data_IF_794085611751
#
_entry.id   IF_794085611751
#
_cell.length_a   1.000
_cell.length_b   1.000
_cell.length_c   1.000
_cell.angle_alpha   90.00
_cell.angle_beta   90.00
_cell.angle_gamma   90.00
#
_symmetry.space_group_name_H-M   'P 1'
#
loop_
_entity.id
_entity.type
_entity.pdbx_description
1 polymer ?
#
# COMPACT_ATOMS: atom_id res chain seq x y z
N UNK A 1 15.70 0.15 20.53
CA UNK A 1 15.73 0.69 21.79
C UNK A 1 17.19 2.01 21.56
N UNK A 2 17.19 2.86 22.70
CA UNK A 2 18.29 3.45 22.68
C UNK A 2 19.86 3.32 22.26
N UNK A 3 20.18 1.87 22.18
CA UNK A 3 21.24 0.96 21.71
C UNK A 3 20.78 0.19 20.21
N UNK A 4 19.99 0.90 19.57
CA UNK A 4 19.79 0.80 17.76
C UNK A 4 20.61 1.43 17.46
N UNK A 5 21.12 0.79 16.69
CA UNK A 5 22.13 1.38 15.52
C UNK A 5 21.41 2.04 14.77
N UNK A 6 22.73 3.67 14.60
CA UNK A 6 21.85 4.12 12.95
C UNK A 6 22.77 4.34 12.13
N UNK A 7 22.22 4.83 10.63
CA UNK A 7 22.40 4.67 9.50
C UNK A 7 23.90 4.69 9.07
N UNK A 8 24.34 6.14 9.64
CA UNK A 8 25.54 6.88 9.68
C UNK A 8 26.68 6.63 10.71
N UNK A 9 26.07 5.20 11.32
CA UNK A 9 26.95 4.79 12.60
C UNK A 9 26.77 5.94 14.27
N UNK A 10 27.12 5.48 15.61
CA UNK A 10 26.32 5.86 16.22
C UNK A 10 25.10 4.56 17.30
N UNK A 11 24.70 5.10 17.66
CA UNK A 11 23.15 4.63 18.46
C UNK A 11 22.00 6.27 18.26
N UNK A 12 20.81 5.55 18.62
CA UNK A 12 19.51 6.26 19.09
C UNK A 12 20.25 7.31 20.47
N UNK A 13 20.39 6.55 21.09
CA UNK A 13 21.46 7.31 22.46
C UNK A 13 21.95 8.53 22.05
N UNK A 14 22.70 8.71 20.90
CA UNK A 14 23.17 9.66 20.72
C UNK A 14 22.36 10.79 20.05
N UNK A 15 21.29 10.81 20.04
CA UNK A 15 19.97 12.05 19.30
C UNK A 15 18.72 11.92 20.69
N UNK A 16 18.55 10.96 21.30
CA UNK A 16 18.07 10.76 22.22
C UNK A 16 17.86 10.45 23.83
N UNK A 17 17.43 10.99 24.83
CA UNK A 17 17.98 11.00 26.10
C UNK A 17 17.11 9.90 26.76
N UNK A 18 15.83 9.35 25.75
CA UNK A 18 14.74 8.40 26.68
C UNK A 18 13.97 7.36 25.45
N UNK A 19 13.48 6.33 26.15
CA UNK A 19 12.65 6.11 25.05
C UNK A 19 11.33 6.54 24.66
N UNK A 20 10.69 7.29 25.47
CA UNK A 20 10.21 8.70 25.50
C UNK A 20 10.08 9.64 24.20
N UNK A 21 11.43 10.13 24.34
CA UNK A 21 12.11 11.15 23.47
C UNK A 21 12.03 10.34 21.78
N UNK A 22 12.02 9.38 21.91
CA UNK A 22 11.98 8.12 20.04
C UNK A 22 10.78 8.06 19.98
N UNK A 23 9.69 7.76 21.18
CA UNK A 23 8.50 7.72 20.66
C UNK A 23 7.85 8.88 20.50
N UNK A 24 7.85 9.67 21.36
CA UNK A 24 7.60 11.74 20.56
C UNK A 24 8.14 11.42 18.74
N UNK A 25 9.07 11.22 18.83
CA UNK A 25 9.61 11.59 17.48
C UNK A 25 10.02 10.15 16.87
N UNK A 26 8.53 9.27 16.73
CA UNK A 26 8.99 7.91 15.89
C UNK A 26 9.99 7.93 14.79
N UNK A 27 9.04 9.27 13.43
CA UNK A 27 9.48 9.48 12.36
C UNK A 27 11.35 9.81 12.44
N UNK A 28 11.56 10.82 12.82
CA UNK A 28 12.81 10.90 12.88
C UNK A 28 14.15 9.78 13.51
N UNK A 29 13.54 8.99 14.68
CA UNK A 29 14.24 7.99 14.86
C UNK A 29 13.85 6.80 13.96
N UNK A 30 13.57 6.68 12.91
CA UNK A 30 12.99 6.19 11.92
C UNK A 30 13.94 6.20 10.63
N UNK A 31 14.19 7.62 10.27
CA UNK A 31 15.11 8.03 9.33
C UNK A 31 16.36 7.87 9.85
N UNK A 32 16.60 7.69 10.66
CA UNK A 32 18.36 7.81 11.51
C UNK A 32 18.48 6.40 11.25
N UNK A 33 17.79 5.52 11.53
CA UNK A 33 17.90 3.67 11.41
C UNK A 33 17.78 3.50 10.20
N UNK A 34 17.51 4.17 9.17
CA UNK A 34 17.18 3.96 7.81
C UNK A 34 15.85 3.07 7.36
N UNK A 35 14.74 3.57 7.90
CA UNK A 35 13.51 3.38 7.43
C UNK A 35 13.45 3.68 6.03
N UNK A 36 12.61 2.70 5.39
CA UNK A 36 12.02 2.73 3.73
C UNK A 36 11.25 4.11 3.86
N UNK A 37 11.25 5.04 2.74
CA UNK A 37 10.16 5.93 3.04
C UNK A 37 9.21 5.42 2.04
N UNK A 38 7.80 5.19 2.23
CA UNK A 38 6.72 4.78 1.74
C UNK A 38 5.94 5.96 1.10
N UNK A 39 5.13 5.35 -0.23
CA UNK A 39 4.19 6.08 -0.69
C UNK A 39 2.82 6.01 -0.35
N UNK A 40 2.37 7.14 0.81
CA UNK A 40 0.99 7.20 2.26
C UNK A 40 1.07 6.14 2.52
N UNK A 41 1.65 5.26 3.46
CA UNK A 41 0.75 4.15 4.21
C UNK A 41 -0.43 4.68 4.28
N UNK A 42 -1.31 3.84 4.71
CA UNK A 42 -3.07 4.26 5.18
C UNK A 42 -3.50 2.51 5.68
N UNK A 43 -4.19 1.79 5.08
CA UNK A 43 -4.94 0.98 6.06
C UNK A 43 -3.78 -0.77 6.08
N UNK A 44 -3.98 -1.30 6.74
CA UNK A 44 -3.53 -2.57 7.32
C UNK A 44 -4.14 -3.87 7.12
N UNK A 45 -4.85 -4.91 6.48
CA UNK A 45 -5.18 -5.84 7.58
C UNK A 45 -4.48 -7.07 7.04
N UNK A 46 -4.87 -8.17 7.59
CA UNK A 46 -4.40 -9.93 7.78
C UNK A 46 -5.42 -10.29 7.36
N UNK A 47 -4.94 -11.70 6.66
CA UNK A 47 -5.95 -12.89 5.75
C UNK A 47 -5.79 -13.42 7.35
N UNK A 48 -7.28 -13.90 7.36
CA UNK A 48 -7.51 -14.51 8.76
C UNK A 48 -7.17 -16.22 8.42
N UNK A 49 -6.66 -16.66 6.89
CA UNK A 49 -6.22 -18.28 6.61
C UNK A 49 -4.94 -17.96 6.98
N UNK A 50 -4.21 -17.08 5.91
CA UNK A 50 -3.01 -17.51 6.14
C UNK A 50 -1.86 -16.33 6.61
N UNK A 51 -2.75 -15.16 7.21
CA UNK A 51 -1.68 -14.54 8.27
C UNK A 51 -0.99 -12.81 7.41
N UNK A 52 -1.00 -14.00 6.08
CA UNK A 52 -0.21 -12.64 5.32
C UNK A 52 -1.16 -11.33 5.14
N UNK A 53 -0.13 -10.35 5.40
CA UNK A 53 -0.58 -8.86 6.13
C UNK A 53 -0.51 -8.01 4.49
N UNK A 54 -1.37 -6.99 4.35
CA UNK A 54 -1.81 -6.41 3.59
C UNK A 54 -1.70 -4.62 3.65
N UNK A 55 -1.30 -4.23 2.65
CA UNK A 55 -1.22 -2.58 3.32
C UNK A 55 -1.41 -1.48 1.97
N UNK A 56 -2.38 -0.56 2.02
CA UNK A 56 -2.29 0.39 1.25
C UNK A 56 -1.43 1.11 1.06
N UNK A 57 -0.86 1.83 -0.32
CA UNK A 57 0.22 3.08 -0.41
C UNK A 57 -1.07 3.47 -1.26
N UNK A 58 -1.26 4.46 -0.72
CA UNK A 58 -3.05 5.28 -1.22
C UNK A 58 -2.28 6.22 -2.85
N UNK A 59 -0.78 6.89 -2.91
CA UNK A 59 -0.75 7.51 -3.82
C UNK A 59 0.76 8.77 -3.41
N UNK A 60 1.40 8.69 -3.71
CA UNK A 60 2.72 9.65 -3.94
C UNK A 60 3.18 10.68 -4.96
N UNK A 61 2.54 11.80 -5.62
CA UNK A 61 3.20 12.66 -6.18
C UNK A 61 4.01 13.36 -6.15
N UNK A 62 4.56 13.38 -5.00
CA UNK A 62 5.92 13.83 -4.47
C UNK A 62 6.68 13.27 -4.83
N UNK A 63 6.90 12.31 -5.66
CA UNK A 63 7.76 11.29 -5.28
C UNK A 63 7.98 11.13 -6.58
N UNK A 64 9.57 12.49 -6.83
CA UNK A 64 9.45 12.41 -8.45
C UNK A 64 11.15 12.21 -8.89
N UNK A 65 12.50 12.14 -7.37
CA UNK A 65 13.28 11.89 -7.90
C UNK A 65 13.76 10.28 -7.98
N UNK A 66 13.44 9.82 -7.20
CA UNK A 66 14.00 8.45 -6.89
C UNK A 66 12.68 7.25 -6.60
N UNK A 67 12.57 5.90 -7.13
CA UNK A 67 11.73 5.24 -6.83
C UNK A 67 12.89 4.38 -5.70
N UNK A 68 11.93 3.47 -5.19
CA UNK A 68 12.69 1.83 -4.55
C UNK A 68 11.35 0.34 -5.26
N UNK A 69 12.03 -0.74 -4.56
CA UNK A 69 11.26 -1.67 -5.04
C UNK A 69 9.81 -1.22 -4.37
N UNK A 70 9.75 -1.21 -3.23
CA UNK A 70 8.31 -1.09 -2.67
C UNK A 70 7.78 0.07 -2.78
N UNK A 71 8.00 1.23 -3.97
CA UNK A 71 7.12 2.35 -4.62
C UNK A 71 8.35 2.42 -5.74
N UNK A 72 7.33 1.69 -6.91
CA UNK A 72 8.08 1.31 -8.27
C UNK A 72 7.74 2.60 -9.28
N UNK A 73 7.13 3.54 -8.77
CA UNK A 73 6.54 4.37 -10.11
C UNK A 73 6.67 6.12 -9.34
N UNK A 74 7.57 6.54 -9.89
CA UNK A 74 7.27 8.38 -9.87
C UNK A 74 5.91 8.80 -10.37
N UNK A 75 5.42 10.22 -9.66
CA UNK A 75 4.67 10.66 -9.58
C UNK A 75 3.43 10.04 -9.82
N UNK A 76 3.47 8.73 -8.60
CA UNK A 76 2.47 7.62 -8.55
C UNK A 76 0.91 8.45 -8.21
N UNK A 77 0.39 9.07 -9.09
CA UNK A 77 -1.06 9.18 -8.70
C UNK A 77 -1.92 7.88 -8.09
N UNK A 78 -1.85 6.66 -8.66
CA UNK A 78 -2.70 6.04 -8.14
C UNK A 78 -2.65 5.13 -7.00
N UNK A 79 -1.73 4.79 -6.76
CA UNK A 79 -1.39 4.14 -5.70
C UNK A 79 -1.34 2.34 -6.10
N UNK A 80 -1.41 1.81 -4.76
CA UNK A 80 -0.66 0.48 -4.95
C UNK A 80 -1.19 -0.38 -3.25
N UNK A 81 -0.56 -1.76 -3.17
CA UNK A 81 -1.49 -2.25 -2.24
C UNK A 81 0.22 -3.62 -2.04
N UNK A 82 0.77 -3.26 -1.28
CA UNK A 82 1.66 -4.37 -1.01
C UNK A 82 0.99 -5.78 0.40
N UNK A 83 2.00 -6.50 -0.05
CA UNK A 83 1.56 -7.76 0.37
C UNK A 83 2.93 -8.44 1.29
N UNK A 84 3.24 -9.05 2.43
CA UNK A 84 4.18 -9.27 3.26
C UNK A 84 3.24 -10.86 4.10
N UNK A 85 4.30 -11.91 4.15
CA UNK A 85 4.61 -12.96 4.74
C UNK A 85 5.58 -13.08 5.74
N UNK A 86 5.34 -12.91 7.42
CA UNK A 86 6.30 -13.22 8.16
C UNK A 86 6.92 -14.02 8.01
N UNK A 87 8.61 -14.03 8.41
CA UNK A 87 9.41 -15.14 8.36
C UNK A 87 9.31 -15.54 9.67
N UNK A 88 10.49 -16.46 9.56
CA UNK A 88 10.37 -17.47 10.81
C UNK A 88 10.39 -16.61 12.20
N UNK A 89 11.63 -16.04 11.91
CA UNK A 89 11.59 -14.48 12.97
C UNK A 89 10.92 -13.20 12.67
N UNK A 90 10.73 -12.97 14.19
CA UNK A 90 9.82 -11.30 14.19
C UNK A 90 10.38 -10.00 13.53
N UNK A 91 11.55 -9.90 12.92
CA UNK A 91 12.19 -9.04 12.25
C UNK A 91 12.31 -9.35 10.76
N UNK A 92 11.76 -10.53 10.17
CA UNK A 92 11.98 -10.69 8.59
C UNK A 92 10.90 -11.00 7.98
N UNK A 93 10.45 -10.69 6.62
CA UNK A 93 9.73 -10.83 6.23
C UNK A 93 9.82 -11.22 4.31
N UNK A 94 9.45 -11.60 4.10
CA UNK A 94 8.96 -11.68 2.41
C UNK A 94 7.66 -10.97 1.83
N UNK A 95 7.90 -9.93 0.98
CA UNK A 95 6.89 -9.21 0.44
C UNK A 95 6.90 -9.16 -0.79
N UNK A 96 5.71 -8.51 -1.71
CA UNK A 96 5.41 -8.40 -3.20
C UNK A 96 4.51 -7.26 -3.51
N UNK A 97 4.38 -7.10 -4.64
CA UNK A 97 3.17 -5.75 -4.63
C UNK A 97 2.08 -6.25 -5.08
N UNK A 98 1.01 -6.28 -4.33
CA UNK A 98 -0.17 -7.61 -4.31
C UNK A 98 -0.72 -6.50 -5.89
N UNK A 99 -1.41 -5.71 -5.80
CA UNK A 99 -2.27 -5.23 -6.54
C UNK A 99 -1.68 -3.34 -6.93
N UNK A 100 -1.51 -3.12 -8.54
CA UNK A 100 -1.28 -1.74 -8.88
C UNK A 100 -2.70 -1.03 -9.29
N UNK A 101 -2.66 0.28 -8.36
CA UNK A 101 -3.83 1.03 -9.11
C UNK A 101 -3.64 1.59 -10.36
N UNK A 102 -4.34 1.89 -11.30
CA UNK A 102 -4.08 1.80 -12.69
C UNK A 102 -5.91 2.69 -12.88
N UNK A 103 -5.68 3.56 -14.03
CA UNK A 103 -7.26 3.51 -15.07
C UNK A 103 -6.89 2.37 -15.95
N UNK A 104 -7.43 1.75 -16.76
CA UNK A 104 -7.76 0.76 -17.97
C UNK A 104 -7.19 0.75 -18.49
N UNK A 105 -6.93 2.27 -19.44
CA UNK A 105 -6.01 2.31 -20.55
C UNK A 105 -4.60 3.25 -20.34
N UNK A 106 -3.85 2.73 -19.09
CA UNK A 106 -3.34 2.86 -18.45
C UNK A 106 -1.98 2.16 -19.15
N UNK A 107 -0.91 2.90 -19.84
CA UNK A 107 0.36 1.99 -20.24
C UNK A 107 0.76 0.78 -19.45
N UNK A 108 1.42 0.24 -20.15
CA UNK A 108 2.19 -0.98 -19.33
C UNK A 108 2.94 -0.52 -17.69
N UNK A 109 3.61 0.28 -18.07
CA UNK A 109 4.34 1.11 -16.54
C UNK A 109 3.48 0.94 -15.63
N UNK A 110 2.37 1.85 -15.87
CA UNK A 110 1.60 1.96 -15.47
C UNK A 110 0.61 0.79 -14.54
N UNK A 111 -0.20 0.33 -15.93
CA UNK A 111 -1.35 -1.16 -15.39
C UNK A 111 -0.29 -2.19 -15.51
N UNK A 112 0.44 -2.18 -14.47
CA UNK A 112 0.97 -3.34 -14.25
C UNK A 112 0.66 -4.50 -13.77
N UNK A 113 -0.74 -4.17 -13.30
CA UNK A 113 -1.79 -5.70 -12.93
C UNK A 113 -2.82 -5.78 -13.83
N UNK A 114 -3.11 -5.45 -14.99
CA UNK A 114 -3.69 -5.59 -16.34
C UNK A 114 -5.31 -5.27 -16.11
N UNK A 115 -5.83 -4.43 -14.91
CA UNK A 115 -6.72 -3.61 -14.86
C UNK A 115 -7.48 -3.32 -16.12
N UNK A 116 -8.87 -3.26 -16.16
CA UNK A 116 -9.73 -3.19 -16.84
C UNK A 116 -10.91 -2.40 -16.71
N UNK A 117 -11.56 -2.17 -17.58
CA UNK A 117 -12.89 -0.92 -17.12
C UNK A 117 -13.63 -1.86 -16.05
N UNK A 118 -14.10 -2.77 -16.01
CA UNK A 118 -14.40 -3.02 -14.52
C UNK A 118 -13.90 -3.55 -13.28
N UNK A 119 -12.80 -2.73 -13.50
CA UNK A 119 -12.00 -3.21 -12.13
C UNK A 119 -10.94 -1.93 -11.67
N UNK A 120 -10.64 -1.07 -12.96
CA UNK A 120 -10.37 0.23 -12.65
C UNK A 120 -10.58 0.66 -11.59
N UNK A 121 -9.34 1.37 -10.75
CA UNK A 121 -9.25 2.28 -9.57
C UNK A 121 -7.87 2.94 -9.26
N UNK A 122 -8.40 3.58 -8.12
CA UNK A 122 -6.78 4.45 -7.69
C UNK A 122 -7.17 4.96 -6.32
N UNK A 123 -5.95 5.05 -5.59
CA UNK A 123 -6.00 5.83 -4.31
C UNK A 123 -6.42 4.61 -3.24
N UNK A 124 -6.12 3.56 -3.10
CA UNK A 124 -6.58 2.63 -2.09
C UNK A 124 -6.64 2.65 -1.09
N UNK A 125 -7.71 2.99 0.09
CA UNK A 125 -6.92 3.25 0.99
C UNK A 125 -7.75 2.56 2.12
N UNK A 126 -8.79 2.20 2.59
CA UNK A 126 -9.49 1.50 3.55
C UNK A 126 -9.58 -0.20 2.93
N UNK A 127 -8.92 -1.10 3.78
CA UNK A 127 -8.63 -2.72 3.92
C UNK A 127 -9.17 -3.47 5.02
N UNK A 128 -9.72 -4.37 4.82
CA UNK A 128 -10.93 -5.30 5.42
C UNK A 128 -11.23 -7.03 4.90
N UNK A 129 -9.82 -8.01 5.49
CA UNK A 129 -10.53 -9.25 5.32
C UNK A 129 -12.23 -9.29 5.91
N UNK A 130 -13.43 -9.91 4.87
CA UNK A 130 -13.78 -10.72 6.36
C UNK A 130 -14.29 -12.45 6.44
N UNK A 131 -15.10 -13.13 7.25
CA UNK A 131 -14.69 -14.06 7.85
C UNK A 131 -14.62 -15.11 6.84
N UNK A 132 -15.15 -14.75 5.68
CA UNK A 132 -15.02 -16.06 4.39
C UNK A 132 -13.56 -15.34 3.45
N UNK A 133 -12.62 -14.80 3.90
CA UNK A 133 -11.50 -14.42 3.60
C UNK A 133 -11.43 -13.58 2.06
N UNK A 134 -12.53 -12.97 1.50
CA UNK A 134 -12.77 -11.71 1.10
C UNK A 134 -11.87 -10.88 1.32
N UNK A 135 -10.54 -10.01 0.68
CA UNK A 135 -10.68 -8.58 0.82
C UNK A 135 -10.98 -7.65 0.31
N UNK A 136 -11.50 -6.80 1.47
CA UNK A 136 -12.44 -5.75 0.90
C UNK A 136 -11.63 -4.35 0.53
N UNK A 137 -11.07 -3.68 -0.58
CA UNK A 137 -10.69 -2.91 -0.99
C UNK A 137 -11.55 -1.05 -0.91
N UNK A 138 -11.26 -0.46 0.07
CA UNK A 138 -12.02 0.47 -0.60
C UNK A 138 -11.15 2.16 -0.77
N UNK A 139 -11.67 2.75 -1.94
CA UNK A 139 -10.97 3.73 -2.51
C UNK A 139 -10.95 5.66 -2.02
N UNK A 140 -10.11 6.39 -1.26
CA UNK A 140 -10.18 7.67 -1.28
C UNK A 140 -9.77 8.14 -2.87
N UNK A 141 -10.28 8.39 -4.08
CA UNK A 141 -9.89 8.71 -5.21
C UNK A 141 -9.64 10.37 -5.84
N UNK A 142 -8.35 10.81 -6.11
CA UNK A 142 -8.32 12.07 -6.84
C UNK A 142 -7.47 11.83 -7.97
N UNK A 143 -7.60 10.93 -8.73
CA UNK A 143 -6.49 10.77 -10.21
C UNK A 143 -7.86 11.09 -11.20
N UNK A 144 -7.95 12.51 -11.89
CA UNK A 144 -8.54 12.42 -13.03
C UNK A 144 -9.13 11.05 -13.94
N UNK A 145 -7.79 10.64 -14.13
CA UNK A 145 -7.73 9.42 -15.43
C UNK A 145 -8.98 8.32 -14.60
N UNK A 146 -9.26 8.35 -13.25
CA UNK A 146 -10.02 7.12 -13.10
C UNK A 146 -11.10 8.20 -12.79
N UNK A 147 -11.39 9.24 -11.42
CA UNK A 147 -12.32 9.97 -11.13
C UNK A 147 -13.36 10.69 -12.36
N UNK A 148 -12.93 10.64 -13.73
CA UNK A 148 -14.05 10.94 -14.40
C UNK A 148 -14.60 9.67 -15.21
N UNK A 149 -14.12 8.29 -14.56
CA UNK A 149 -15.17 6.89 -14.61
C UNK A 149 -15.87 6.44 -14.02
N UNK A 150 -15.00 6.38 -13.09
CA UNK A 150 -16.05 6.27 -11.48
C UNK A 150 -15.79 6.83 -10.28
N UNK A 151 -16.88 6.87 -9.36
CA UNK A 151 -16.72 7.52 -8.33
C UNK A 151 -15.71 6.95 -7.44
N UNK A 152 -15.40 7.09 -6.15
CA UNK A 152 -15.03 6.20 -4.83
C UNK A 152 -15.91 4.91 -4.84
N UNK A 153 -15.12 3.64 -4.74
CA UNK A 153 -15.62 2.49 -4.74
C UNK A 153 -15.18 1.74 -3.61
N UNK A 154 -15.93 0.59 -3.61
CA UNK A 154 -15.31 -0.66 -2.91
C UNK A 154 -15.28 -1.82 -3.60
N UNK A 155 -14.03 -2.61 -3.85
CA UNK A 155 -13.96 -3.39 -4.82
C UNK A 155 -13.64 -4.75 -3.91
N UNK A 156 -13.96 -5.69 -4.13
CA UNK A 156 -13.72 -7.48 -3.52
C UNK A 156 -12.18 -8.13 -4.45
N UNK A 157 -11.57 -8.30 -3.62
CA UNK A 157 -10.61 -9.60 -4.59
C UNK A 157 -11.28 -10.60 -3.53
N UNK A 158 -11.49 -11.82 -4.71
CA UNK A 158 -12.05 -12.99 -4.38
C UNK A 158 -11.13 -14.30 -4.73
N UNK A 159 -10.50 -14.60 -3.53
CA UNK A 159 -9.62 -15.64 -4.10
C UNK A 159 -10.69 -17.34 -4.79
N UNK A 160 -10.09 -17.47 -6.07
CA UNK A 160 -10.77 -18.44 -6.76
C UNK A 160 -9.17 -19.41 -6.97
N UNK A 161 -9.15 -20.75 -6.38
CA UNK A 161 -7.89 -21.13 -6.42
C UNK A 161 -6.63 -20.78 -5.66
N UNK A 162 -6.12 -20.66 -6.63
CA UNK A 162 -4.51 -20.12 -6.68
C UNK A 162 -4.36 -18.83 -7.41
N UNK A 163 -5.69 -17.84 -7.89
CA UNK A 163 -5.51 -16.93 -8.38
C UNK A 163 -6.64 -15.48 -7.31
N UNK A 164 -6.10 -14.34 -7.43
CA UNK A 164 -7.02 -13.38 -7.09
C UNK A 164 -7.67 -12.75 -8.26
N UNK A 165 -9.14 -12.77 -8.31
CA UNK A 165 -9.94 -11.75 -8.80
C UNK A 165 -10.20 -10.63 -8.21
N UNK A 166 -10.32 -9.47 -8.75
CA UNK A 166 -11.02 -8.01 -8.43
C UNK A 166 -11.84 -7.64 -8.90
N UNK A 167 -13.18 -7.73 -8.40
CA UNK A 167 -14.05 -7.24 -8.85
C UNK A 167 -14.60 -6.09 -8.00
N UNK A 168 -15.52 -5.21 -8.79
CA UNK A 168 -15.73 -3.61 -8.85
C UNK A 168 -17.68 -4.53 -8.74
N UNK A 169 -18.10 -3.26 -7.37
CA UNK A 169 -19.26 -3.80 -7.55
C UNK A 169 -20.21 -3.46 -9.11
N UNK A 170 -21.35 -3.09 -9.36
CA UNK A 170 -21.86 -2.88 -10.94
C UNK A 170 -22.10 -1.24 -10.37
N UNK A 171 -21.42 -0.18 -10.73
CA UNK A 171 -21.70 1.00 -10.83
C UNK A 171 -23.47 0.85 -11.16
N UNK A 172 -23.90 1.78 -10.01
CA UNK A 172 -25.75 2.18 -10.26
C UNK A 172 -25.47 2.94 -11.16
N UNK A 173 -25.77 3.09 -11.89
CA UNK A 173 -25.71 3.47 -13.58
C UNK A 173 -25.45 5.07 -13.32
N UNK A 174 -24.93 5.94 -14.18
CA UNK A 174 -24.31 7.37 -13.82
C UNK A 174 -26.29 7.83 -13.97
N UNK A 175 -26.44 8.84 -13.00
CA UNK A 175 -27.13 9.95 -13.30
C UNK A 175 -26.17 11.11 -13.97
N UNK A 176 -26.77 10.62 -15.49
CA UNK A 176 -26.55 11.55 -16.99
C UNK A 176 -25.06 12.51 -16.38
#
# INVERSE_FOLDING_TARGET
TLDTVTTSGGTLADHFNSLSEIIINTAGAADLVGATPMDRPEWCSVDPFTGSVYLTLTNNTRRTDETNPANPRLNNKFGHVIRWDEGTSATDFTWDIFVFGSPANGDADTNRSGLNEFNQFASPDGLAFDGRGILWIQTDNGADEVTSYTNDQMLAVVQIGRAHVLHQRPNAGGCT
#
